data_IF_835576355950
#
_entry.id   IF_835576355950
#
_cell.length_a   1.000
_cell.length_b   1.000
_cell.length_c   1.000
_cell.angle_alpha   90.00
_cell.angle_beta   90.00
_cell.angle_gamma   90.00
#
_symmetry.space_group_name_H-M   'P 1'
#
loop_
_entity.id
_entity.type
_entity.pdbx_description
1 polymer ?
#
# COMPACT_ATOMS: atom_id res chain seq x y z
N UNK A 1 -3.65 -19.35 -15.79
CA UNK A 1 -5.00 -18.67 -15.95
C UNK A 1 -5.78 -19.44 -14.69
N UNK A 2 -6.95 -18.72 -14.51
CA UNK A 2 -7.62 -19.81 -13.81
C UNK A 2 -8.65 -21.06 -13.70
N UNK A 3 -8.79 -20.92 -14.95
CA UNK A 3 -9.47 -22.92 -15.34
C UNK A 3 -8.27 -23.27 -15.05
N UNK A 4 -7.45 -22.92 -15.98
CA UNK A 4 -5.64 -24.11 -15.70
C UNK A 4 -5.41 -24.61 -13.98
N UNK A 5 -5.55 -23.12 -13.53
CA UNK A 5 -5.25 -23.83 -11.34
C UNK A 5 -6.48 -23.81 -11.17
N UNK A 6 -7.86 -24.01 -11.54
CA UNK A 6 -8.68 -24.90 -10.70
C UNK A 6 -8.49 -26.75 -11.13
N UNK A 7 -8.03 -26.93 -12.75
CA UNK A 7 -7.51 -28.02 -13.50
C UNK A 7 -6.37 -28.70 -12.21
N UNK A 8 -5.50 -27.98 -12.09
CA UNK A 8 -4.26 -28.58 -11.46
C UNK A 8 -4.27 -28.58 -10.17
N UNK A 9 -4.89 -27.56 -9.30
CA UNK A 9 -5.73 -27.83 -7.78
C UNK A 9 -6.82 -29.12 -7.46
N UNK A 10 -7.73 -28.95 -8.66
CA UNK A 10 -8.94 -29.96 -8.10
C UNK A 10 -9.76 -29.31 -7.31
N UNK A 11 -10.07 -27.80 -7.72
CA UNK A 11 -10.89 -26.66 -6.93
C UNK A 11 -11.74 -26.26 -8.02
N UNK A 12 -13.01 -26.30 -7.39
CA UNK A 12 -13.95 -25.90 -8.31
C UNK A 12 -13.36 -23.93 -8.83
N UNK A 13 -13.46 -23.51 -10.12
CA UNK A 13 -13.40 -22.03 -10.69
C UNK A 13 -13.97 -21.29 -10.06
N UNK A 14 -14.84 -21.51 -9.46
CA UNK A 14 -15.63 -20.45 -8.05
C UNK A 14 -14.62 -20.64 -7.08
N UNK A 15 -13.87 -21.48 -6.45
CA UNK A 15 -12.89 -21.25 -5.05
C UNK A 15 -11.88 -20.61 -5.68
N UNK A 16 -11.00 -21.27 -6.97
CA UNK A 16 -10.57 -20.20 -7.33
C UNK A 16 -10.68 -18.94 -7.04
N UNK A 17 -11.76 -18.68 -8.12
CA UNK A 17 -11.68 -17.16 -8.17
C UNK A 17 -11.76 -16.35 -7.26
N UNK A 18 -12.39 -16.86 -5.97
CA UNK A 18 -12.76 -16.23 -4.72
C UNK A 18 -11.51 -16.01 -4.04
N UNK A 19 -10.37 -16.66 -4.15
CA UNK A 19 -8.91 -17.16 -3.49
C UNK A 19 -8.22 -15.95 -4.33
N UNK A 20 -8.52 -15.78 -5.30
CA UNK A 20 -7.57 -14.91 -6.29
C UNK A 20 -7.90 -13.73 -6.16
N UNK A 21 -9.00 -13.61 -6.16
CA UNK A 21 -9.54 -12.03 -5.33
C UNK A 21 -8.90 -11.42 -4.22
N UNK A 22 -8.96 -12.22 -3.54
CA UNK A 22 -8.06 -12.02 -2.20
C UNK A 22 -6.83 -11.39 -2.44
N UNK A 23 -5.69 -12.42 -3.40
CA UNK A 23 -4.28 -12.82 -3.35
C UNK A 23 -3.80 -11.58 -4.27
N UNK A 24 -4.77 -11.32 -5.46
CA UNK A 24 -4.40 -10.25 -6.04
C UNK A 24 -4.28 -8.64 -5.30
N UNK A 25 -4.69 -8.53 -4.44
CA UNK A 25 -4.21 -7.08 -3.37
C UNK A 25 -3.33 -7.01 -2.94
N UNK A 26 -2.53 -8.28 -2.90
CA UNK A 26 -1.00 -8.56 -2.83
C UNK A 26 0.10 -7.95 -3.77
N UNK A 27 1.26 -7.36 -3.37
CA UNK A 27 1.98 -6.79 -4.59
C UNK A 27 2.76 -8.27 -5.35
N UNK A 28 2.57 -9.00 -4.14
CA UNK A 28 3.63 -10.33 -4.64
C UNK A 28 2.91 -11.38 -6.26
N UNK A 29 1.12 -11.04 -6.32
CA UNK A 29 0.61 -11.51 -7.26
C UNK A 29 -0.19 -10.42 -8.61
N UNK A 30 0.54 -10.37 -9.70
CA UNK A 30 -0.13 -8.94 -10.96
C UNK A 30 -0.83 -9.91 -11.71
N UNK A 31 -1.64 -9.11 -12.30
CA UNK A 31 -3.09 -8.99 -12.69
C UNK A 31 -2.94 -9.06 -14.17
N UNK A 32 -2.58 -9.92 -15.48
CA UNK A 32 -2.51 -9.87 -16.75
C UNK A 32 -3.48 -9.68 -17.50
N UNK A 33 -4.01 -9.18 -18.64
CA UNK A 33 -4.80 -9.54 -19.73
C UNK A 33 -4.31 -9.90 -21.06
N UNK A 34 -4.19 -10.56 -21.64
CA UNK A 34 -3.46 -10.93 -23.21
C UNK A 34 -4.42 -9.67 -24.29
N UNK A 35 -3.80 -9.41 -25.22
CA UNK A 35 -4.66 -8.18 -26.29
C UNK A 35 -5.34 -9.92 -26.83
N UNK A 36 -6.78 -9.24 -27.22
CA UNK A 36 -7.68 -10.45 -28.01
C UNK A 36 -8.15 -11.45 -26.69
N UNK A 37 -8.00 -11.23 -25.45
CA UNK A 37 -8.29 -12.74 -24.96
C UNK A 37 -9.30 -11.80 -23.71
N UNK A 38 -10.00 -12.48 -23.15
CA UNK A 38 -11.24 -12.17 -21.90
C UNK A 38 -10.45 -13.05 -20.45
N UNK A 39 -9.81 -13.85 -20.71
CA UNK A 39 -9.02 -14.31 -20.05
C UNK A 39 -8.19 -13.95 -19.18
N UNK A 40 -8.13 -13.93 -17.81
CA UNK A 40 -7.18 -13.71 -16.44
C UNK A 40 -6.48 -14.64 -16.61
N UNK A 41 -5.16 -13.53 -16.50
CA UNK A 41 -3.62 -14.36 -16.16
C UNK A 41 -3.21 -13.23 -15.06
N UNK A 42 -2.46 -14.48 -14.02
CA UNK A 42 -1.80 -13.92 -13.06
C UNK A 42 -0.47 -14.95 -12.94
N UNK A 43 0.70 -13.80 -12.44
CA UNK A 43 1.85 -14.40 -12.15
C UNK A 43 2.26 -13.28 -10.84
N UNK A 44 3.40 -14.54 -10.14
CA UNK A 44 4.55 -13.90 -9.10
C UNK A 44 5.19 -13.29 -9.35
N UNK A 45 5.71 -12.42 -8.54
CA UNK A 45 6.61 -11.31 -8.81
C UNK A 45 7.45 -12.23 -7.98
N UNK A 46 8.58 -12.63 -8.57
CA UNK A 46 9.67 -13.06 -7.99
C UNK A 46 10.90 -12.38 -7.05
N UNK A 47 11.05 -11.26 -7.68
CA UNK A 47 11.74 -10.44 -7.00
C UNK A 47 11.61 -9.47 -5.44
N UNK A 48 11.49 -10.62 -4.20
CA UNK A 48 10.69 -9.83 -3.19
C UNK A 48 11.26 -8.31 -2.71
N UNK A 49 12.57 -7.89 -2.93
CA UNK A 49 12.88 -5.96 -2.63
C UNK A 49 12.19 -5.64 -3.57
N UNK A 50 11.65 -5.60 -4.83
CA UNK A 50 10.68 -5.10 -5.58
C UNK A 50 9.46 -5.37 -4.74
N UNK A 51 8.94 -6.19 -4.54
CA UNK A 51 7.58 -6.18 -3.63
C UNK A 51 7.92 -5.80 -2.57
N UNK A 52 8.39 -5.55 -1.52
CA UNK A 52 9.22 -4.66 -0.32
C UNK A 52 8.58 -2.81 -0.80
N UNK A 53 9.26 -2.94 -2.01
CA UNK A 53 9.66 -1.34 -2.64
C UNK A 53 8.21 -0.86 -2.53
N UNK A 54 7.52 -1.72 -3.63
CA UNK A 54 5.83 -1.65 -3.89
C UNK A 54 4.93 -1.31 -2.91
N UNK A 55 4.85 -2.01 -1.87
CA UNK A 55 4.05 -2.26 -0.73
C UNK A 55 4.73 -0.59 -0.54
N UNK A 56 6.05 0.01 0.26
CA UNK A 56 6.36 0.73 0.68
C UNK A 56 5.49 2.27 0.24
N UNK A 57 5.78 2.19 -1.32
CA UNK A 57 5.44 3.62 -2.46
C UNK A 57 3.72 3.32 -2.37
N UNK A 58 3.43 2.20 -2.04
CA UNK A 58 1.68 2.52 -2.69
C UNK A 58 1.04 2.41 -1.11
N UNK A 59 1.25 1.90 0.05
CA UNK A 59 0.83 1.72 1.22
C UNK A 59 0.95 2.35 1.64
N UNK A 60 2.28 2.28 2.22
CA UNK A 60 2.64 3.10 3.30
C UNK A 60 2.87 4.79 3.39
N UNK A 61 3.62 5.21 2.01
CA UNK A 61 3.80 6.38 1.46
C UNK A 61 2.69 7.27 0.85
N UNK A 62 1.70 6.45 0.13
CA UNK A 62 0.36 7.30 0.29
C UNK A 62 -0.58 7.93 0.94
N UNK A 63 -0.37 6.28 2.20
CA UNK A 63 -0.90 7.00 3.02
C UNK A 63 -0.73 8.07 3.87
N UNK A 64 0.65 7.82 4.22
CA UNK A 64 1.46 9.27 5.18
C UNK A 64 0.87 10.37 4.30
N UNK A 65 1.15 10.68 3.08
CA UNK A 65 0.92 11.88 2.46
C UNK A 65 -0.02 12.36 2.86
N UNK A 66 -1.11 11.75 2.32
CA UNK A 66 -2.45 12.29 2.23
C UNK A 66 -2.47 12.24 4.09
N UNK A 67 -2.53 11.76 4.89
CA UNK A 67 -2.84 12.57 6.36
C UNK A 67 -1.95 14.06 6.19
N UNK A 68 -0.74 13.70 6.18
CA UNK A 68 0.78 15.06 6.47
C UNK A 68 -0.48 16.08 5.69
N UNK A 69 -0.74 15.79 4.45
CA UNK A 69 -1.27 16.68 3.66
C UNK A 69 -2.70 17.46 4.29
N UNK A 70 -3.09 16.69 4.42
CA UNK A 70 -5.25 16.80 5.28
C UNK A 70 -4.90 17.53 6.83
N UNK A 71 -3.95 17.21 7.48
CA UNK A 71 -4.04 17.51 8.87
C UNK A 71 -3.78 19.24 9.40
N UNK A 72 -2.86 20.17 8.73
CA UNK A 72 -2.86 21.29 8.87
C UNK A 72 -4.05 21.84 8.59
N UNK A 73 -5.14 21.46 7.82
CA UNK A 73 -6.36 21.96 7.42
C UNK A 73 -7.41 21.86 8.09
N UNK A 74 -6.91 20.49 8.87
CA UNK A 74 -7.93 19.94 9.70
C UNK A 74 -7.66 20.67 11.61
N UNK A 75 -6.18 20.66 11.62
CA UNK A 75 -5.85 21.80 12.90
C UNK A 75 -6.47 23.05 12.75
N UNK A 76 -6.12 23.46 11.77
CA UNK A 76 -6.79 25.38 11.36
C UNK A 76 -8.46 25.47 11.72
N UNK A 77 -9.19 24.37 11.11
CA UNK A 77 -10.17 23.89 11.70
C UNK A 77 -10.85 23.68 12.45
N UNK A 78 -10.36 22.93 13.34
CA UNK A 78 -10.85 22.31 15.16
C UNK A 78 -10.04 24.10 15.49
N UNK A 79 -9.16 25.01 15.52
CA UNK A 79 -8.73 26.48 16.26
C UNK A 79 -10.01 27.07 15.50
N UNK A 80 -10.72 27.08 14.38
CA UNK A 80 -11.69 27.75 13.95
C UNK A 80 -13.19 27.64 14.52
N UNK A 81 -13.60 26.67 14.59
CA UNK A 81 -14.62 26.06 15.00
C UNK A 81 -15.06 25.51 16.56
N UNK A 82 -14.19 25.93 17.19
CA UNK A 82 -13.71 25.58 18.41
C UNK A 82 -15.05 24.51 19.25
N UNK A 83 -14.96 23.13 18.69
CA UNK A 83 -15.62 22.33 19.55
C UNK A 83 -15.42 21.84 20.74
N UNK A 84 -16.33 20.93 21.49
CA UNK A 84 -15.73 20.83 22.78
C UNK A 84 -14.41 20.73 23.04
N UNK A 85 -13.87 20.70 23.87
CA UNK A 85 -12.44 19.98 23.91
C UNK A 85 -11.58 20.49 22.79
N UNK A 86 -11.37 20.87 21.85
CA UNK A 86 -10.86 21.09 20.62
C UNK A 86 -8.96 21.63 21.25
N UNK A 87 -8.75 22.50 22.84
CA UNK A 87 -7.77 22.60 22.89
C UNK A 87 -6.93 21.01 23.16
N UNK A 88 -7.73 20.74 23.45
CA UNK A 88 -7.09 19.05 24.17
C UNK A 88 -6.70 17.98 22.59
N UNK A 89 -8.10 18.13 21.51
CA UNK A 89 -8.08 17.56 20.41
C UNK A 89 -6.57 17.83 19.55
N UNK A 90 -6.43 19.77 19.51
CA UNK A 90 -5.43 20.66 18.60
C UNK A 90 -4.32 19.83 19.30
N UNK A 91 -3.99 19.85 20.58
CA UNK A 91 -2.60 19.04 21.20
C UNK A 91 -1.66 17.95 20.32
N UNK A 92 -3.06 16.81 20.64
CA UNK A 92 -2.64 15.71 19.85
C UNK A 92 -2.62 15.22 18.44
N UNK A 93 -3.90 16.13 17.69
CA UNK A 93 -3.02 16.16 16.54
C UNK A 93 -1.89 16.59 15.63
N UNK A 94 -1.59 18.09 16.24
CA UNK A 94 -0.03 18.31 16.35
C UNK A 94 1.10 17.24 16.57
N UNK A 95 0.66 16.88 18.07
CA UNK A 95 1.80 15.65 18.05
C UNK A 95 1.54 14.93 16.84
N UNK A 96 0.56 14.16 16.63
CA UNK A 96 0.23 13.21 15.70
C UNK A 96 0.90 13.61 14.18
N UNK A 97 0.66 15.00 13.56
CA UNK A 97 1.49 15.37 12.30
C UNK A 97 2.91 15.48 12.57
N UNK A 98 3.45 16.06 13.81
CA UNK A 98 5.06 15.86 13.91
C UNK A 98 5.63 14.58 13.21
N UNK A 99 4.86 13.44 14.86
CA UNK A 99 5.38 11.97 14.48
C UNK A 99 5.30 11.31 13.25
N UNK A 100 4.00 11.70 12.03
CA UNK A 100 4.02 11.14 11.00
C UNK A 100 5.43 12.39 9.90
N UNK A 101 5.56 13.26 10.20
CA UNK A 101 6.36 13.86 9.35
C UNK A 101 7.70 13.44 9.31
N UNK A 102 7.78 12.84 10.56
CA UNK A 102 9.65 12.16 11.14
C UNK A 102 9.44 10.54 10.46
N UNK A 103 8.65 10.35 10.55
CA UNK A 103 7.94 9.11 10.00
C UNK A 103 7.68 8.63 8.67
N UNK A 104 7.93 9.75 7.92
CA UNK A 104 7.52 9.99 6.53
C UNK A 104 8.92 10.07 5.99
N UNK A 105 9.55 10.93 6.75
CA UNK A 105 11.32 11.11 6.31
C UNK A 105 12.15 9.72 6.19
N UNK A 106 12.13 9.21 7.32
CA UNK A 106 12.57 7.72 8.09
C UNK A 106 12.43 7.00 7.06
N UNK A 107 10.84 6.68 6.65
CA UNK A 107 10.56 6.08 5.56
C UNK A 107 10.79 6.12 4.16
N UNK A 108 11.51 7.50 4.12
CA UNK A 108 12.03 7.49 2.86
C UNK A 108 13.27 7.38 2.55
N UNK A 109 14.13 7.99 3.43
CA UNK A 109 15.60 7.65 3.84
C UNK A 109 15.65 5.43 3.81
N UNK A 110 14.66 4.82 4.64
CA UNK A 110 14.52 3.42 4.30
C UNK A 110 14.26 2.82 3.14
N UNK A 111 13.58 3.73 2.30
CA UNK A 111 13.52 3.08 0.88
C UNK A 111 14.22 3.70 0.04
N UNK A 112 15.00 4.57 0.44
CA UNK A 112 16.21 4.93 -0.79
C UNK A 112 17.71 3.73 -0.29
N UNK A 113 17.79 3.29 0.92
CA UNK A 113 18.98 3.00 1.41
C UNK A 113 18.61 1.06 0.62
N UNK A 114 17.33 0.87 0.73
CA UNK A 114 16.91 -0.68 0.21
C UNK A 114 17.16 -0.53 -0.66
N UNK A 115 16.87 0.59 -1.61
CA UNK A 115 16.98 0.24 -3.47
C UNK A 115 18.38 0.23 -3.61
N UNK A 116 19.06 1.08 -2.95
CA UNK A 116 20.99 0.95 -3.03
C UNK A 116 21.10 -0.24 -3.23
N UNK A 117 21.04 -0.76 -1.80
CA UNK A 117 21.98 -1.99 -0.96
C UNK A 117 21.25 -3.11 -1.96
N UNK A 118 19.76 -3.18 -2.34
CA UNK A 118 19.35 -4.60 -3.43
C UNK A 118 19.88 -3.86 -4.62
N UNK A 119 20.18 -3.16 -5.44
CA UNK A 119 20.66 -3.37 -6.54
C UNK A 119 21.87 -3.88 -6.59
N UNK A 120 23.00 -4.07 -5.68
CA UNK A 120 24.23 -4.93 -5.21
C UNK A 120 24.23 -6.67 -5.74
N UNK A 121 22.90 -6.96 -4.75
CA UNK A 121 22.53 -8.38 -5.31
C UNK A 121 22.15 -8.79 -6.53
N UNK A 122 23.14 -9.78 -6.37
CA UNK A 122 22.77 -10.49 -7.99
C UNK A 122 22.22 -12.08 -7.95
#
# INVERSE_FOLDING_TARGET
SMEQLAERTGYSLSAVSTTMKILIKSPAIKKLRKPGSKKLYFYMEKNIGKIIIETLENTTEKVMKSAIHKMPKLIENYKKEKPENYKKDVIVLEKYYRQLTVIEKETKKFKENLKRNLADVK
#
